data_IF_196783015156
#
_entry.id   IF_196783015156
#
_cell.length_a   1.000
_cell.length_b   1.000
_cell.length_c   1.000
_cell.angle_alpha   90.00
_cell.angle_beta   90.00
_cell.angle_gamma   90.00
#
_symmetry.space_group_name_H-M   'P 1'
#
loop_
_entity.id
_entity.type
_entity.pdbx_description
1 polymer ?
#
# COMPACT_ATOMS: atom_id res chain seq x y z
N UNK A 1 17.02 -5.23 11.37
CA UNK A 1 16.25 -5.03 10.18
C UNK A 1 15.20 -3.93 10.89
N UNK A 2 14.47 -3.25 10.39
CA UNK A 2 13.41 -1.57 10.88
C UNK A 2 12.21 -3.24 11.96
N UNK A 3 11.99 -2.65 13.08
CA UNK A 3 10.75 -3.46 13.61
C UNK A 3 9.33 -2.81 13.24
N UNK A 4 9.23 -2.07 11.95
CA UNK A 4 8.33 -1.43 11.73
C UNK A 4 7.69 -2.50 10.54
N UNK A 5 6.43 -2.58 10.64
CA UNK A 5 5.99 -3.19 9.53
C UNK A 5 4.40 -2.96 8.97
N UNK A 6 3.99 -3.71 7.46
CA UNK A 6 2.80 -3.35 6.99
C UNK A 6 1.21 -3.56 7.83
N UNK A 7 1.85 -4.40 8.54
CA UNK A 7 0.57 -4.72 9.57
C UNK A 7 1.19 -3.49 10.93
N UNK A 8 1.71 -2.54 11.16
CA UNK A 8 2.25 -1.78 12.43
C UNK A 8 1.43 -0.77 11.38
N UNK A 9 1.64 -0.33 10.49
CA UNK A 9 0.99 0.54 9.37
C UNK A 9 -0.51 0.81 9.69
N UNK A 10 -1.29 -0.74 9.16
CA UNK A 10 -2.58 -1.06 8.63
C UNK A 10 -3.09 -0.67 10.36
N UNK A 11 -2.30 -1.24 10.95
CA UNK A 11 -3.33 -1.09 12.68
C UNK A 11 -3.36 0.16 13.22
N UNK A 12 -1.55 1.09 12.85
CA UNK A 12 -2.11 2.59 12.83
C UNK A 12 -3.19 3.42 12.24
N UNK A 13 -3.25 2.97 11.25
CA UNK A 13 -4.22 3.71 10.39
C UNK A 13 -5.86 3.32 10.88
N UNK A 14 -5.93 1.78 11.40
CA UNK A 14 -7.33 1.72 11.53
C UNK A 14 -7.49 2.02 12.89
N UNK A 15 -6.80 2.54 13.66
CA UNK A 15 -6.73 3.23 14.98
C UNK A 15 -6.94 4.99 14.93
N UNK A 16 -5.90 5.34 13.99
CA UNK A 16 -5.94 6.86 13.96
C UNK A 16 -7.65 7.32 13.02
N UNK A 17 -7.98 6.74 12.14
CA UNK A 17 -9.04 6.46 11.22
C UNK A 17 -10.06 6.85 11.74
N UNK A 18 -10.53 5.93 13.17
CA UNK A 18 -11.55 5.39 14.23
C UNK A 18 -11.34 6.30 15.04
N UNK A 19 -10.33 7.24 15.12
CA UNK A 19 -10.24 8.49 16.58
C UNK A 19 -10.78 9.64 16.51
N UNK A 20 -11.78 9.47 15.73
CA UNK A 20 -12.87 11.41 15.49
C UNK A 20 -12.08 12.35 16.55
N UNK A 21 -10.62 12.15 16.33
CA UNK A 21 -9.53 13.59 16.07
C UNK A 21 -9.55 14.46 15.33
N UNK A 22 -10.01 15.41 15.49
CA UNK A 22 -10.00 16.35 14.15
C UNK A 22 -8.62 16.72 13.11
N UNK A 23 -7.28 16.73 14.03
CA UNK A 23 -6.66 16.92 14.35
C UNK A 23 -5.86 15.92 13.42
N UNK A 24 -6.13 14.85 12.98
CA UNK A 24 -5.38 13.68 12.90
C UNK A 24 -5.84 13.57 11.09
N UNK A 25 -4.70 13.31 10.22
CA UNK A 25 -5.02 13.58 9.38
C UNK A 25 -5.69 12.36 8.11
N UNK A 26 -5.38 10.90 9.12
CA UNK A 26 -5.97 10.01 9.00
C UNK A 26 -7.58 10.34 9.13
N UNK A 27 -7.93 10.58 9.98
CA UNK A 27 -9.38 10.55 10.80
C UNK A 27 -9.92 11.25 9.35
N UNK A 28 -9.38 12.38 8.52
CA UNK A 28 -10.14 13.34 7.71
C UNK A 28 -9.84 12.72 6.70
N UNK A 29 -9.42 11.72 6.09
CA UNK A 29 -9.40 11.49 5.20
C UNK A 29 -10.34 9.93 5.34
N UNK A 30 -10.81 9.51 6.21
CA UNK A 30 -12.19 8.65 6.20
C UNK A 30 -12.80 9.68 6.68
N UNK A 31 -13.49 10.64 7.38
CA UNK A 31 -14.39 11.24 6.93
C UNK A 31 -14.85 11.96 5.84
N UNK A 32 -13.92 11.82 4.96
CA UNK A 32 -13.91 12.15 3.11
C UNK A 32 -14.07 11.12 2.22
N UNK A 33 -14.17 9.49 2.97
CA UNK A 33 -14.22 8.46 2.32
C UNK A 33 -13.42 8.17 1.10
N UNK A 34 -13.32 6.90 0.35
CA UNK A 34 -13.09 5.80 -0.70
C UNK A 34 -12.26 7.27 -1.72
N UNK A 35 -12.97 8.05 -1.91
CA UNK A 35 -12.91 8.91 -3.27
C UNK A 35 -11.83 9.50 -3.35
N UNK A 36 -11.61 10.40 -2.30
CA UNK A 36 -10.79 11.35 -1.67
C UNK A 36 -9.47 10.63 -0.99
N UNK A 37 -9.65 9.23 -0.56
CA UNK A 37 -7.94 8.83 -0.24
C UNK A 37 -7.58 7.94 -1.46
N UNK A 38 -8.32 7.11 -2.13
CA UNK A 38 -8.27 6.82 -3.83
C UNK A 38 -7.69 7.67 -4.91
N UNK A 39 -8.21 9.07 -4.57
CA UNK A 39 -6.98 10.70 -5.51
C UNK A 39 -5.95 10.64 -4.95
N UNK A 40 -5.85 10.83 -3.23
CA UNK A 40 -4.64 10.97 -3.11
C UNK A 40 -3.41 9.73 -3.35
N UNK A 41 -3.54 8.26 -3.21
CA UNK A 41 -2.81 7.67 -3.75
C UNK A 41 -2.65 6.94 -5.04
N UNK A 42 -3.47 7.97 -5.71
CA UNK A 42 -3.24 8.58 -7.49
C UNK A 42 -2.12 9.12 -7.56
N UNK A 43 -2.59 10.16 -6.39
CA UNK A 43 -1.22 11.47 -6.77
C UNK A 43 0.37 10.43 -6.76
N UNK A 44 0.31 10.01 -5.16
CA UNK A 44 1.39 9.82 -4.72
C UNK A 44 2.04 8.67 -5.81
N UNK A 45 1.04 7.56 -6.18
CA UNK A 45 1.96 6.89 -7.15
C UNK A 45 2.71 7.76 -8.42
N UNK A 46 1.78 7.98 -8.94
CA UNK A 46 2.33 8.68 -10.07
C UNK A 46 3.59 10.06 -9.97
N UNK A 47 3.66 10.55 -8.26
CA UNK A 47 4.76 11.25 -7.69
C UNK A 47 6.26 10.06 -7.60
N UNK A 48 5.59 8.56 -7.01
CA UNK A 48 6.48 7.73 -6.95
C UNK A 48 7.14 7.26 -8.66
N UNK A 49 6.57 7.46 -9.76
CA UNK A 49 6.86 6.80 -10.45
C UNK A 49 7.71 8.18 -11.25
N UNK A 50 7.28 9.24 -11.17
CA UNK A 50 8.13 10.81 -11.47
C UNK A 50 9.93 10.68 -11.10
N UNK A 51 9.32 10.07 -9.49
CA UNK A 51 10.78 10.20 -8.83
C UNK A 51 11.74 8.93 -9.38
N UNK A 52 11.43 7.57 -9.56
CA UNK A 52 12.31 6.84 -10.36
C UNK A 52 12.37 7.38 -11.24
N UNK A 53 12.23 7.50 -12.68
CA UNK A 53 12.60 8.38 -13.41
C UNK A 53 13.60 9.30 -13.61
N UNK A 54 13.68 10.37 -12.67
CA UNK A 54 14.33 11.12 -12.22
C UNK A 54 16.05 10.45 -12.00
N UNK A 55 15.50 9.06 -11.42
CA UNK A 55 16.83 8.79 -10.42
C UNK A 55 16.46 9.20 -9.07
N UNK A 56 15.66 10.14 -8.72
CA UNK A 56 15.80 10.68 -7.37
C UNK A 56 15.29 9.75 -6.40
N UNK A 57 16.71 9.01 -5.93
CA UNK A 57 16.41 7.95 -5.11
C UNK A 57 15.73 8.31 -3.73
N UNK A 58 15.62 9.58 -2.96
CA UNK A 58 15.21 10.03 -1.89
C UNK A 58 13.73 10.65 -2.09
N UNK A 59 13.21 11.19 -3.19
CA UNK A 59 12.26 10.90 -3.56
C UNK A 59 11.25 9.91 -3.52
N UNK A 60 11.93 9.20 -4.65
CA UNK A 60 11.56 7.22 -4.70
C UNK A 60 11.04 6.75 -3.26
N UNK A 61 11.74 6.92 -2.28
CA UNK A 61 11.73 5.78 -0.81
C UNK A 61 10.53 6.81 0.01
N UNK A 62 10.48 8.29 -0.37
CA UNK A 62 9.90 9.44 0.30
C UNK A 62 7.87 8.57 -0.31
N UNK A 63 7.78 8.93 -1.44
CA UNK A 63 6.86 8.56 -2.33
C UNK A 63 6.42 7.10 -2.12
N UNK A 64 7.15 6.57 -2.01
CA UNK A 64 6.45 4.83 -1.55
C UNK A 64 5.98 4.64 -0.76
N UNK A 65 6.75 5.53 0.04
CA UNK A 65 5.95 5.48 1.80
C UNK A 65 4.58 5.98 1.97
N UNK A 66 4.70 7.23 1.33
CA UNK A 66 3.13 8.09 0.61
C UNK A 66 2.13 7.17 0.23
N UNK A 67 2.41 6.42 -1.23
CA UNK A 67 1.85 5.65 -1.53
C UNK A 67 1.27 4.45 -0.66
N UNK A 68 2.18 3.57 -0.32
CA UNK A 68 2.02 2.25 0.47
C UNK A 68 0.70 2.74 2.16
N UNK A 69 1.04 3.59 2.78
CA UNK A 69 -0.07 4.67 3.40
C UNK A 69 -1.29 5.15 3.32
N UNK A 70 -1.64 5.24 1.98
CA UNK A 70 -2.78 6.06 1.01
C UNK A 70 -3.23 4.72 0.69
N UNK A 71 -2.39 3.49 0.33
CA UNK A 71 -3.18 2.24 -0.16
C UNK A 71 -3.76 2.17 1.12
N UNK A 72 -2.94 1.67 2.30
CA UNK A 72 -3.94 1.34 3.38
C UNK A 72 -4.78 2.10 4.13
N UNK A 73 -4.72 3.18 3.76
CA UNK A 73 -6.41 4.19 4.40
C UNK A 73 -7.55 3.28 3.06
N UNK A 74 -6.80 3.59 1.91
CA UNK A 74 -8.50 2.81 0.86
C UNK A 74 -8.44 1.70 1.23
N UNK A 75 -7.72 0.14 1.56
CA UNK A 75 -7.83 -0.53 2.21
C UNK A 75 -8.86 -0.68 3.28
N UNK A 76 -8.47 -0.28 4.42
CA UNK A 76 -9.83 0.09 5.67
C UNK A 76 -11.05 0.87 5.05
N UNK A 77 -10.89 1.55 4.54
CA UNK A 77 -12.17 2.42 4.30
C UNK A 77 -12.97 1.11 3.23
N UNK A 78 -12.24 0.75 2.89
CA UNK A 78 -13.39 -0.52 1.43
C UNK A 78 -13.86 -1.78 2.17
N UNK A 79 -12.90 -1.75 3.70
CA UNK A 79 -12.77 -2.99 4.33
C UNK A 79 -12.06 -4.52 3.94
N UNK A 80 -11.01 -4.08 3.19
CA UNK A 80 -10.45 -5.04 2.82
C UNK A 80 -8.85 -5.24 3.71
N UNK A 81 -8.74 -6.41 4.37
CA UNK A 81 -7.52 -6.43 4.92
C UNK A 81 -6.51 -6.49 4.25
N UNK A 82 -4.97 -5.99 4.92
CA UNK A 82 -4.04 -6.28 4.42
C UNK A 82 -3.52 -7.58 4.10
N UNK A 83 -3.83 -8.49 5.41
CA UNK A 83 -3.72 -10.06 4.95
C UNK A 83 -4.69 -10.69 3.58
N UNK A 84 -5.34 -10.39 3.37
CA UNK A 84 -6.13 -10.71 1.94
C UNK A 84 -5.40 -10.31 0.98
N UNK A 85 -4.40 -9.45 0.61
CA UNK A 85 -3.35 -8.89 -0.41
C UNK A 85 -2.41 -9.49 -0.13
N UNK A 86 -2.02 -9.32 1.23
CA UNK A 86 -0.76 -10.41 0.85
C UNK A 86 -0.66 -11.89 0.66
N UNK A 87 -2.25 -12.98 0.84
CA UNK A 87 -2.38 -14.47 0.52
C UNK A 87 -2.26 -14.36 -0.26
N UNK A 88 -3.24 -12.58 -2.30
CA UNK A 88 -2.89 -13.08 -3.06
C UNK A 88 -1.96 -12.70 -3.88
N UNK A 89 -0.88 -11.94 -3.33
CA UNK A 89 0.70 -11.61 -3.53
C UNK A 89 1.43 -13.07 -3.53
N UNK A 90 1.05 -13.80 -1.78
CA UNK A 90 1.44 -15.80 -2.08
C UNK A 90 1.27 -16.76 -3.43
N UNK A 91 -0.24 -16.26 -3.48
CA UNK A 91 -0.45 -17.02 -4.33
C UNK A 91 -0.07 -17.09 -5.74
N UNK A 92 0.20 -15.84 -6.10
CA UNK A 92 0.70 -15.46 -7.30
C UNK A 92 2.09 -16.00 -7.47
N UNK A 93 2.65 -15.87 -6.19
CA UNK A 93 4.36 -16.22 -6.24
C UNK A 93 4.83 -17.55 -6.55
N UNK A 94 3.61 -18.13 -5.61
CA UNK A 94 3.72 -19.58 -5.82
C UNK A 94 3.50 -20.43 -7.17
N UNK A 95 2.33 -19.97 -8.08
CA UNK A 95 2.28 -20.21 -9.19
C UNK A 95 3.43 -19.77 -10.49
N UNK A 96 3.64 -18.47 -10.25
CA UNK A 96 5.14 -17.96 -11.30
C UNK A 96 6.11 -19.56 -11.30
N UNK A 97 6.57 -19.37 -9.80
CA UNK A 97 7.81 -20.52 -9.47
C UNK A 97 7.24 -21.96 -10.16
N UNK A 98 5.98 -22.23 -10.31
CA UNK A 98 5.57 -23.35 -10.55
C UNK A 98 5.38 -23.63 -12.00
N UNK A 99 5.16 -22.82 -12.51
CA UNK A 99 5.18 -22.08 -14.37
C UNK A 99 6.31 -22.18 -14.56
N UNK A 100 7.75 -21.41 -13.95
CA UNK A 100 8.83 -21.29 -14.50
C UNK A 100 9.16 -22.32 -14.36
N UNK A 101 9.38 -23.66 -13.14
CA UNK A 101 9.56 -24.96 -13.09
C UNK A 101 8.92 -25.82 -13.76
N UNK A 102 8.15 -25.59 -14.84
CA UNK A 102 7.17 -26.34 -16.11
C UNK A 102 8.06 -25.73 -17.18
N UNK A 103 8.17 -24.85 -17.41
CA UNK A 103 9.18 -24.33 -18.65
C UNK A 103 10.12 -25.05 -18.62
N UNK A 104 11.06 -25.75 -17.68
CA UNK A 104 12.75 -25.78 -17.77
C UNK A 104 12.59 -27.36 -17.43
N UNK A 105 11.67 -28.04 -17.25
CA UNK A 105 11.31 -29.36 -17.57
C UNK A 105 11.19 -29.82 -18.65
N UNK A 106 10.43 -28.90 -19.94
CA UNK A 106 10.33 -28.85 -21.52
C UNK A 106 10.89 -28.77 -22.26
N UNK A 107 12.11 -28.50 -21.84
CA UNK A 107 13.17 -27.69 -22.87
C UNK A 107 14.28 -28.56 -23.05
#
# INVERSE_FOLDING_TARGET
MAGFSLNDLERIVAERGASGAADSWTARLFAKGTEKAAQKMGEEAVEAVIAAVKGDRAGLVSESADLLYHWLVVLALEGVKLDDVMAELEARTARSGVAEKASRDAG
#
